data_IF_189642390998
#
_entry.id   IF_189642390998
#
_cell.length_a   1.000
_cell.length_b   1.000
_cell.length_c   1.000
_cell.angle_alpha   90.00
_cell.angle_beta   90.00
_cell.angle_gamma   90.00
#
_symmetry.space_group_name_H-M   'P 1'
#
loop_
_entity.id
_entity.type
_entity.pdbx_description
1 polymer ?
#
# COMPACT_ATOMS: atom_id res chain seq x y z
N UNK A 1 -7.89 -6.73 21.77
CA UNK A 1 -8.26 -5.62 20.59
C UNK A 1 -9.01 -4.52 21.35
N UNK A 2 -9.00 -3.78 21.80
CA UNK A 2 -9.83 -2.77 23.01
C UNK A 2 -10.67 -2.09 21.41
N UNK A 3 -12.12 -1.67 22.14
CA UNK A 3 -12.92 -1.36 21.42
C UNK A 3 -13.55 -0.03 22.06
N UNK A 4 -13.82 0.75 21.15
CA UNK A 4 -14.87 2.16 22.12
C UNK A 4 -15.48 2.80 20.95
N UNK A 5 -16.41 3.45 21.84
CA UNK A 5 -17.62 4.45 21.10
C UNK A 5 -17.62 6.16 21.96
N UNK A 6 -16.88 6.79 21.33
CA UNK A 6 -17.32 8.12 20.88
C UNK A 6 -16.88 9.37 20.19
N UNK A 7 -18.46 9.28 19.99
CA UNK A 7 -18.40 9.50 18.79
C UNK A 7 -18.68 8.24 17.42
N UNK A 8 -17.15 7.87 17.13
CA UNK A 8 -16.88 7.31 16.15
C UNK A 8 -17.01 5.72 17.06
N UNK A 9 -17.19 4.52 16.10
CA UNK A 9 -16.54 3.34 16.75
C UNK A 9 -15.11 2.71 16.20
N UNK A 10 -14.11 2.98 17.38
CA UNK A 10 -13.19 2.68 17.34
C UNK A 10 -12.77 1.52 17.97
N UNK A 11 -11.74 0.38 16.92
CA UNK A 11 -11.48 -0.60 17.07
C UNK A 11 -9.69 -1.08 16.93
N UNK A 12 -8.70 -1.32 17.89
CA UNK A 12 -7.79 -1.28 18.25
C UNK A 12 -6.96 0.17 18.51
N UNK A 13 -5.27 0.11 18.49
CA UNK A 13 -4.64 1.10 18.49
C UNK A 13 -4.45 2.10 17.48
N UNK A 14 -5.09 3.15 17.41
CA UNK A 14 -4.59 4.13 16.56
C UNK A 14 -3.54 4.83 16.00
N UNK A 15 -2.63 4.66 15.28
CA UNK A 15 -1.43 4.74 15.05
C UNK A 15 -1.51 6.57 15.98
N UNK A 16 -0.26 6.55 16.21
CA UNK A 16 -0.62 8.34 17.15
C UNK A 16 0.63 8.91 16.68
N UNK A 17 0.99 8.78 15.18
CA UNK A 17 2.36 9.62 14.32
C UNK A 17 1.42 9.68 12.87
N UNK A 18 1.76 10.69 12.43
CA UNK A 18 1.14 10.80 11.00
C UNK A 18 1.72 10.24 10.39
N UNK A 19 3.46 10.09 10.64
CA UNK A 19 4.51 10.33 9.38
C UNK A 19 4.43 8.48 9.38
N UNK A 20 4.21 7.62 11.02
CA UNK A 20 4.12 6.46 10.44
C UNK A 20 2.84 5.49 10.06
N UNK A 21 1.64 6.27 10.30
CA UNK A 21 0.59 5.91 10.07
C UNK A 21 0.12 5.15 8.34
N UNK A 22 0.14 3.83 7.72
CA UNK A 22 -0.35 4.03 6.31
C UNK A 22 -2.37 4.09 6.72
N UNK A 23 -2.56 4.46 5.92
CA UNK A 23 -3.98 4.53 6.09
C UNK A 23 -4.83 3.86 5.08
N UNK A 24 -5.99 3.86 4.95
CA UNK A 24 -6.83 3.81 3.70
C UNK A 24 -8.07 4.21 4.20
N UNK A 25 -8.97 4.37 3.21
CA UNK A 25 -10.09 5.49 3.89
C UNK A 25 -11.17 3.91 2.46
N UNK A 26 -12.00 3.59 3.42
CA UNK A 26 -12.92 2.25 2.69
C UNK A 26 -14.71 3.22 3.22
N UNK A 27 -15.74 2.39 2.50
CA UNK A 27 -16.78 3.07 2.96
C UNK A 27 -17.41 2.88 4.17
N UNK A 28 -17.80 3.82 4.84
CA UNK A 28 -18.23 3.59 6.55
C UNK A 28 -16.97 3.64 7.51
N UNK A 29 -15.59 3.70 6.50
CA UNK A 29 -14.08 3.83 7.85
C UNK A 29 -13.10 3.95 7.32
N UNK A 30 -11.99 4.24 8.55
CA UNK A 30 -10.87 4.51 7.81
C UNK A 30 -10.26 3.32 8.76
N UNK A 31 -9.25 2.93 7.94
CA UNK A 31 -8.66 1.60 8.70
C UNK A 31 -6.70 2.27 8.62
N UNK A 32 -6.18 2.12 9.82
CA UNK A 32 -4.67 2.19 9.61
C UNK A 32 -4.08 1.35 10.19
N UNK A 33 -2.55 1.58 9.71
CA UNK A 33 -1.58 0.70 10.44
C UNK A 33 -0.54 1.49 11.08
N UNK A 34 0.44 0.96 11.66
CA UNK A 34 1.56 1.88 12.30
C UNK A 34 2.48 0.44 11.62
N UNK A 35 3.40 1.61 10.60
CA UNK A 35 4.17 1.08 9.69
C UNK A 35 5.52 0.65 10.64
N UNK A 36 5.71 0.91 11.46
CA UNK A 36 6.61 0.37 12.50
C UNK A 36 6.00 -0.64 13.35
N UNK A 37 5.07 -0.90 13.45
CA UNK A 37 4.89 -1.87 14.12
C UNK A 37 4.22 -3.05 13.58
N UNK A 38 4.95 -4.50 13.51
CA UNK A 38 4.52 -5.47 12.83
C UNK A 38 2.95 -5.83 13.19
N UNK A 39 1.79 -5.32 13.54
CA UNK A 39 0.69 -5.64 13.67
C UNK A 39 -0.09 -5.62 12.02
N UNK A 40 -0.13 -7.06 12.11
CA UNK A 40 -0.93 -7.84 10.99
C UNK A 40 -2.63 -6.50 10.93
N UNK A 41 -3.40 -6.55 11.88
CA UNK A 41 -4.72 -6.45 12.01
C UNK A 41 -4.82 -4.87 11.91
N UNK A 42 -5.46 -3.94 11.48
CA UNK A 42 -5.52 -3.16 11.50
C UNK A 42 -6.25 -2.33 12.68
N UNK A 43 -5.83 -1.01 13.05
CA UNK A 43 -7.01 -0.13 14.01
C UNK A 43 -7.80 0.50 13.11
N UNK A 44 -9.01 0.30 13.39
CA UNK A 44 -10.16 0.83 12.94
C UNK A 44 -11.02 2.37 13.67
N UNK A 45 -11.40 2.98 12.53
CA UNK A 45 -12.43 4.22 13.15
C UNK A 45 -13.40 4.16 12.16
N UNK A 46 -14.45 3.56 12.57
CA UNK A 46 -15.53 3.42 11.91
C UNK A 46 -16.84 4.75 12.01
N UNK A 47 -17.38 5.15 11.23
CA UNK A 47 -17.96 6.36 11.17
C UNK A 47 -19.64 6.54 10.64
N UNK A 48 -19.74 5.16 10.09
CA UNK A 48 -20.57 4.42 9.48
C UNK A 48 -20.78 3.21 9.80
N UNK A 49 -21.07 2.70 11.12
CA UNK A 49 -21.13 1.22 11.30
C UNK A 49 -22.56 0.66 10.35
N UNK A 50 -23.22 1.02 9.48
CA UNK A 50 -24.34 0.48 9.04
C UNK A 50 -23.38 0.02 7.65
N UNK A 51 -23.00 1.21 6.98
CA UNK A 51 -22.16 0.71 5.68
C UNK A 51 -21.01 -0.32 5.86
N UNK A 52 -20.25 0.19 7.40
CA UNK A 52 -19.31 -0.71 7.44
C UNK A 52 -19.44 -1.81 7.48
N UNK A 53 -20.73 -2.39 8.10
CA UNK A 53 -21.18 -4.24 8.48
C UNK A 53 -21.48 -4.65 7.23
N UNK A 54 -21.49 -4.79 5.96
CA UNK A 54 -20.99 -5.13 4.89
C UNK A 54 -19.73 -5.70 4.40
N UNK A 55 -18.73 -5.41 4.60
CA UNK A 55 -17.69 -5.53 4.78
C UNK A 55 -16.40 -5.99 6.06
N UNK A 56 -16.64 -5.32 7.03
CA UNK A 56 -15.99 -5.32 8.52
C UNK A 56 -15.72 -7.15 8.76
N UNK A 57 -16.41 -7.69 8.53
CA UNK A 57 -16.38 -9.21 8.16
C UNK A 57 -15.07 -9.73 7.93
N UNK A 58 -14.68 -9.43 6.63
CA UNK A 58 -13.15 -9.47 5.77
C UNK A 58 -12.20 -9.27 6.15
N UNK A 59 -12.58 -7.95 7.79
CA UNK A 59 -11.11 -7.27 7.94
C UNK A 59 -11.28 -7.91 9.50
N UNK A 60 -12.06 -8.23 10.41
CA UNK A 60 -12.37 -8.42 11.57
C UNK A 60 -12.55 -10.08 12.21
N UNK A 61 -13.31 -10.60 10.90
CA UNK A 61 -14.10 -11.85 11.06
C UNK A 61 -14.87 -12.42 11.59
N UNK A 62 -15.24 -12.90 12.52
CA UNK A 62 -15.95 -13.45 13.56
C UNK A 62 -16.06 -12.40 14.64
N UNK A 63 -15.47 -11.49 14.94
CA UNK A 63 -15.15 -10.64 15.88
C UNK A 63 -15.91 -9.57 15.46
N UNK A 64 -16.65 -8.69 14.54
CA UNK A 64 -16.76 -8.27 13.64
C UNK A 64 -18.38 -7.65 14.43
N UNK A 65 -19.03 -9.02 14.30
CA UNK A 65 -20.83 -9.01 15.34
C UNK A 65 -20.37 -8.45 16.89
N UNK A 66 -19.07 -9.05 18.02
CA UNK A 66 -18.87 -8.16 18.86
C UNK A 66 -18.45 -6.71 18.77
N UNK A 67 -17.91 -6.34 17.74
CA UNK A 67 -17.46 -5.00 17.42
C UNK A 67 -18.82 -4.06 17.20
N UNK A 68 -19.90 -4.66 16.31
CA UNK A 68 -20.59 -3.96 15.64
C UNK A 68 -22.03 -4.04 17.47
N UNK A 69 -21.78 -5.23 17.86
CA UNK A 69 -22.11 -5.01 19.28
C UNK A 69 -22.13 -3.85 20.16
N UNK A 70 -20.67 -3.40 20.22
CA UNK A 70 -20.30 -2.49 21.08
C UNK A 70 -19.42 -3.22 21.96
N UNK A 71 -18.99 -4.63 22.34
CA UNK A 71 -17.90 -5.18 23.06
C UNK A 71 -17.08 -4.29 23.47
N UNK A 72 -15.87 -3.99 24.42
CA UNK A 72 -15.08 -3.23 24.77
C UNK A 72 -14.31 -3.80 24.42
N UNK A 73 -13.54 -5.29 24.13
CA UNK A 73 -13.09 -6.30 24.06
C UNK A 73 -13.13 -7.43 22.76
N UNK A 74 -12.00 -7.48 21.87
CA UNK A 74 -12.48 -8.71 20.67
C UNK A 74 -11.12 -9.32 20.95
N UNK A 75 -11.19 -10.50 20.64
CA UNK A 75 -10.03 -11.24 19.97
C UNK A 75 -9.92 -11.45 18.30
N UNK A 76 -9.49 -11.05 17.47
CA UNK A 76 -9.11 -10.78 16.23
C UNK A 76 -8.01 -11.93 15.66
N UNK A 77 -8.50 -13.23 15.10
CA UNK A 77 -6.94 -14.24 14.39
C UNK A 77 -6.86 -12.91 13.91
N UNK A 78 -5.09 -13.58 14.05
CA UNK A 78 -3.61 -13.21 13.14
C UNK A 78 -4.01 -14.26 11.68
N UNK A 79 -3.83 -15.63 12.11
CA UNK A 79 -3.89 -16.54 10.90
C UNK A 79 -5.21 -16.56 10.13
N UNK A 80 -5.15 -17.07 8.33
CA UNK A 80 -6.27 -17.53 8.44
C UNK A 80 -6.14 -17.01 6.80
N UNK A 81 -7.48 -16.65 5.97
CA UNK A 81 -7.26 -16.18 4.59
C UNK A 81 -7.66 -14.83 4.63
N UNK A 82 -6.94 -13.92 4.55
CA UNK A 82 -7.14 -12.82 5.22
C UNK A 82 -6.91 -12.00 3.66
N UNK A 83 -7.26 -12.10 2.53
CA UNK A 83 -6.76 -11.49 1.36
C UNK A 83 -7.37 -10.69 1.11
N UNK A 84 -8.41 -9.54 1.64
CA UNK A 84 -8.86 -8.52 1.41
C UNK A 84 -8.30 -7.88 2.48
N UNK A 85 -8.44 -8.42 3.75
CA UNK A 85 -7.05 -7.42 4.87
C UNK A 85 -5.70 -7.06 4.58
N UNK A 86 -5.31 -8.35 3.75
CA UNK A 86 -3.87 -8.41 3.74
C UNK A 86 -3.50 -7.20 2.36
N UNK A 87 -4.37 -7.07 1.06
CA UNK A 87 -4.60 -6.49 -0.14
C UNK A 87 -4.68 -4.72 0.79
N UNK A 88 -5.80 -4.47 1.67
CA UNK A 88 -5.84 -3.52 1.99
C UNK A 88 -4.97 -3.21 2.97
N UNK A 89 -3.98 -3.45 4.09
CA UNK A 89 -2.93 -3.33 4.11
C UNK A 89 -1.85 -3.11 3.01
N UNK A 90 -1.47 -3.92 2.15
CA UNK A 90 -0.58 -3.54 0.84
C UNK A 90 -1.13 -2.21 0.15
N UNK A 91 -2.56 -1.45 -0.35
CA UNK A 91 -2.60 0.19 -0.78
C UNK A 91 -2.20 0.56 0.67
N UNK A 92 -2.39 0.66 1.64
CA UNK A 92 -2.09 1.73 2.76
C UNK A 92 -0.99 2.10 2.82
N UNK A 93 -0.07 0.53 2.88
CA UNK A 93 1.46 0.92 2.35
C UNK A 93 2.14 1.72 1.36
N UNK A 94 1.33 1.05 0.29
CA UNK A 94 1.90 1.78 -1.07
C UNK A 94 1.60 3.51 -0.84
N UNK A 95 0.40 4.03 -0.46
CA UNK A 95 0.01 5.24 0.03
C UNK A 95 1.10 5.96 0.39
N UNK A 96 1.43 5.46 2.03
CA UNK A 96 1.99 5.61 2.82
C UNK A 96 3.91 5.78 1.98
N UNK A 97 3.97 4.93 1.26
CA UNK A 97 5.79 4.89 0.65
C UNK A 97 6.05 6.06 -0.35
N UNK A 98 4.54 5.99 -1.16
CA UNK A 98 4.97 7.30 -2.45
C UNK A 98 4.81 8.49 -1.23
N UNK A 99 4.50 9.01 -0.23
CA UNK A 99 4.27 10.23 0.45
C UNK A 99 5.55 10.29 1.90
N UNK A 100 5.95 8.94 2.29
CA UNK A 100 6.66 9.43 3.56
C UNK A 100 7.87 8.67 3.15
N UNK A 101 8.31 8.10 1.98
CA UNK A 101 9.46 7.08 1.99
C UNK A 101 10.79 7.90 2.34
N UNK A 102 11.71 7.23 2.73
CA UNK A 102 12.70 8.81 3.64
C UNK A 102 13.62 8.83 2.96
N UNK A 103 14.47 9.88 2.74
CA UNK A 103 15.53 10.32 1.99
C UNK A 103 16.81 9.28 2.65
N UNK A 104 17.86 9.30 1.77
CA UNK A 104 19.12 8.28 2.07
C UNK A 104 18.64 6.77 2.36
N UNK A 105 17.65 5.92 1.61
CA UNK A 105 17.35 4.77 1.09
C UNK A 105 17.33 4.74 -0.14
N UNK A 106 17.27 3.56 -0.38
CA UNK A 106 16.83 3.01 -1.50
C UNK A 106 16.28 3.50 -2.28
N UNK A 107 15.99 4.48 -3.17
CA UNK A 107 14.52 5.26 -3.77
C UNK A 107 13.55 3.99 -4.76
N UNK A 108 12.30 3.94 -4.57
CA UNK A 108 11.29 3.59 -4.87
C UNK A 108 10.95 3.97 -6.52
N UNK A 109 10.39 2.90 -6.81
CA UNK A 109 10.25 2.40 -8.48
C UNK A 109 9.08 2.92 -8.93
N UNK A 110 8.55 4.63 -8.90
CA UNK A 110 7.10 5.35 -8.65
C UNK A 110 6.57 4.19 -9.54
N UNK A 111 6.70 3.76 -10.77
CA UNK A 111 5.50 3.20 -11.85
C UNK A 111 5.14 1.87 -10.80
N UNK A 112 5.95 1.46 -10.87
CA UNK A 112 6.03 -0.07 -9.82
C UNK A 112 5.14 0.00 -8.79
N UNK A 113 5.38 0.94 -8.15
CA UNK A 113 4.56 1.37 -6.69
C UNK A 113 3.21 1.49 -7.48
N UNK A 114 2.79 2.33 -8.11
CA UNK A 114 1.14 2.63 -9.11
C UNK A 114 0.53 1.64 -9.35
N UNK A 115 1.69 0.42 -10.60
CA UNK A 115 1.11 -0.46 -10.68
C UNK A 115 0.90 -1.91 -9.72
N UNK A 116 1.54 -2.05 -8.57
CA UNK A 116 1.62 -2.92 -7.61
C UNK A 116 -0.08 -2.14 -6.78
N UNK A 117 -0.13 -0.74 -6.83
CA UNK A 117 -1.54 -0.54 -5.97
C UNK A 117 -2.58 -0.45 -7.14
N UNK A 118 -2.49 -0.24 -8.32
CA UNK A 118 -3.73 -0.37 -9.27
C UNK A 118 -3.68 -2.15 -9.07
N UNK A 119 -3.58 -2.66 -8.75
CA UNK A 119 -3.28 -4.77 -8.62
C UNK A 119 -4.22 -4.79 -7.21
N UNK A 120 -3.51 -3.88 -6.11
CA UNK A 120 -4.31 -4.30 -5.18
C UNK A 120 -5.66 -3.60 -4.51
N UNK A 121 -5.65 -2.35 -5.33
CA UNK A 121 -7.38 -1.39 -5.21
C UNK A 121 -8.66 -2.90 -5.90
N UNK A 122 -8.02 -3.73 -7.09
CA UNK A 122 -8.90 -4.53 -7.64
C UNK A 122 -9.26 -5.50 -6.43
N UNK A 123 -8.35 -5.80 -5.70
CA UNK A 123 -9.03 -6.99 -4.50
C UNK A 123 -9.83 -6.22 -3.63
N UNK A 124 -9.84 -5.04 -3.27
CA UNK A 124 -10.76 -4.25 -2.29
C UNK A 124 -11.35 -2.81 -2.76
N UNK A 125 -12.08 -3.02 -4.14
CA UNK A 125 -12.59 -1.76 -4.71
C UNK A 125 -14.17 -2.30 -3.89
N UNK A 126 -14.65 -3.08 -3.57
CA UNK A 126 -16.24 -3.43 -3.35
C UNK A 126 -16.31 -2.69 -1.72
N UNK A 127 -14.81 -2.28 -1.16
CA UNK A 127 -14.87 -1.99 0.30
C UNK A 127 -14.61 -0.36 -0.01
N UNK A 128 -14.26 0.38 -1.13
CA UNK A 128 -13.91 1.83 -1.41
C UNK A 128 -15.03 2.30 -1.68
N UNK A 129 -15.02 3.67 -1.20
CA UNK A 129 -16.87 4.37 -1.28
C UNK A 129 -16.18 4.90 -2.79
N UNK A 130 -15.52 5.14 -2.92
CA UNK A 130 -15.10 5.65 -5.00
C UNK A 130 -15.23 4.90 -5.43
N UNK A 131 -16.29 4.78 -6.37
CA UNK A 131 -16.36 3.89 -7.62
C UNK A 131 -15.30 4.62 -8.51
N UNK A 132 -15.22 3.44 -9.15
CA UNK A 132 -14.02 3.57 -10.43
C UNK A 132 -12.36 3.60 -9.87
N UNK A 133 -12.01 3.88 -8.91
CA UNK A 133 -10.74 3.75 -8.13
C UNK A 133 -9.78 2.86 -8.76
N UNK A 134 -10.11 1.77 -9.61
CA UNK A 134 -9.17 0.83 -10.25
C UNK A 134 -9.04 1.65 -11.61
N UNK A 135 -9.85 2.18 -12.16
CA UNK A 135 -9.74 2.73 -13.66
C UNK A 135 -9.30 3.57 -13.46
N UNK A 136 -9.35 4.84 -12.37
CA UNK A 136 -8.39 5.79 -12.71
C UNK A 136 -6.91 5.40 -12.53
N UNK A 137 -6.58 4.38 -11.53
CA UNK A 137 -4.99 4.07 -11.01
C UNK A 137 -4.52 3.32 -12.47
N UNK A 138 -5.29 2.52 -12.92
CA UNK A 138 -4.99 2.17 -13.97
C UNK A 138 -4.79 2.84 -15.62
N UNK A 139 -5.45 4.26 -15.60
CA UNK A 139 -5.53 4.92 -16.44
C UNK A 139 -3.84 5.92 -16.28
N UNK A 140 -3.93 5.87 -14.90
CA UNK A 140 -2.70 7.04 -14.56
C UNK A 140 -0.98 6.35 -14.33
N UNK A 141 -1.03 4.71 -15.05
CA UNK A 141 0.04 3.91 -15.08
C UNK A 141 0.67 4.99 -15.55
N UNK A 142 2.47 4.73 -15.89
CA UNK A 142 3.24 5.60 -16.98
C UNK A 142 4.89 4.04 -16.53
N UNK A 143 5.18 4.47 -18.10
CA UNK A 143 6.33 3.71 -18.24
C UNK A 143 7.16 3.01 -17.50
N UNK A 144 7.61 1.69 -17.57
CA UNK A 144 8.87 1.24 -16.90
C UNK A 144 8.53 0.74 -15.24
N UNK A 145 7.07 0.28 -15.49
CA UNK A 145 6.28 -1.06 -14.20
C UNK A 145 7.77 -2.11 -14.27
N UNK A 146 7.40 -3.12 -13.31
CA UNK A 146 7.96 -4.07 -13.08
C UNK A 146 7.53 -5.11 -13.80
N UNK A 147 8.63 -5.99 -14.90
CA UNK A 147 7.81 -7.10 -15.44
C UNK A 147 6.90 -7.89 -14.58
N UNK A 148 7.33 -8.11 -13.84
CA UNK A 148 6.02 -9.10 -12.89
C UNK A 148 4.92 -8.81 -12.84
N UNK A 149 4.46 -7.54 -12.73
CA UNK A 149 3.27 -6.97 -12.23
C UNK A 149 2.67 -6.64 -14.01
N UNK A 150 3.40 -6.72 -14.86
CA UNK A 150 2.59 -6.79 -16.84
C UNK A 150 1.33 -7.76 -17.21
N UNK A 151 1.31 -8.36 -16.95
CA UNK A 151 0.63 -9.93 -17.70
C UNK A 151 -0.91 -9.68 -16.39
N UNK A 152 -0.40 -8.89 -15.26
CA UNK A 152 -1.59 -9.52 -14.30
C UNK A 152 -2.23 -7.70 -14.83
N UNK A 153 -1.67 -6.72 -15.07
CA UNK A 153 -2.40 -5.70 -15.46
C UNK A 153 -2.81 -5.20 -16.73
N UNK A 154 -2.26 -6.40 -17.54
CA UNK A 154 -3.27 -6.15 -19.06
C UNK A 154 -4.56 -7.14 -19.07
N UNK A 155 -4.46 -7.94 -18.00
CA UNK A 155 -5.51 -8.72 -17.69
C UNK A 155 -6.90 -8.01 -17.00
N UNK A 156 -5.94 -7.38 -15.71
CA UNK A 156 -6.86 -6.36 -15.05
C UNK A 156 -7.56 -4.89 -15.81
N UNK A 157 -6.52 -4.57 -17.17
CA UNK A 157 -7.48 -3.59 -17.63
C UNK A 157 -8.41 -4.20 -18.69
N UNK A 158 -8.00 -4.96 -19.23
CA UNK A 158 -9.04 -5.80 -19.91
C UNK A 158 -10.71 -6.02 -19.39
N UNK A 159 -10.34 -6.77 -18.04
CA UNK A 159 -11.54 -6.54 -17.18
C UNK A 159 -12.42 -5.05 -16.79
N UNK A 160 -11.31 -4.28 -16.55
CA UNK A 160 -12.16 -2.91 -16.29
C UNK A 160 -12.55 -2.27 -17.49
N UNK A 161 -11.87 -2.73 -18.60
CA UNK A 161 -12.19 -1.63 -20.22
C UNK A 161 -11.31 -1.03 -20.30
N UNK A 162 -10.14 -0.60 -19.99
CA UNK A 162 -9.19 0.25 -19.84
C UNK A 162 -8.20 0.08 -20.77
N UNK A 163 -8.20 1.14 -21.67
CA UNK A 163 -6.61 1.04 -22.86
C UNK A 163 -5.57 1.24 -21.53
N UNK A 164 -4.44 0.38 -21.48
CA UNK A 164 -2.92 0.71 -21.05
C UNK A 164 -2.58 1.88 -21.43
N UNK A 165 -1.57 2.93 -20.91
CA UNK A 165 -0.94 3.76 -21.26
C UNK A 165 0.44 3.19 -21.97
N UNK A 166 0.44 3.50 -23.56
CA UNK A 166 1.74 3.19 -24.08
C UNK A 166 3.08 3.10 -23.48
N UNK A 167 4.22 1.88 -23.70
CA UNK A 167 4.76 1.48 -22.69
C UNK A 167 4.64 0.59 -21.34
N UNK A 168 3.57 0.20 -21.30
CA UNK A 168 2.80 -0.74 -20.04
C UNK A 168 3.08 -1.96 -20.66
N UNK A 169 3.07 -2.00 -22.20
CA UNK A 169 3.00 -3.50 -22.81
C UNK A 169 4.05 -3.88 -23.36
N UNK A 170 4.30 -5.23 -22.95
CA UNK A 170 5.27 -5.73 -23.20
C UNK A 170 5.70 -6.28 -24.70
N UNK A 171 7.31 -4.98 -24.93
CA UNK A 171 6.76 -5.43 -26.53
C UNK A 171 7.02 -7.03 -26.85
N UNK A 172 6.79 -6.86 -27.88
CA UNK A 172 6.89 -7.96 -28.71
C UNK A 172 8.60 -8.17 -29.02
N UNK A 173 9.21 -9.26 -28.22
CA UNK A 173 10.96 -9.03 -28.40
C UNK A 173 11.12 -9.11 -30.14
N UNK A 174 11.57 -7.77 -29.99
CA UNK A 174 12.71 -6.67 -31.00
C UNK A 174 13.94 -7.80 -30.76
N UNK A 175 14.27 -8.01 -31.91
CA UNK A 175 15.92 -8.05 -31.34
C UNK A 175 16.66 -6.91 -32.50
N UNK A 176 17.42 -6.12 -31.62
CA UNK A 176 18.13 -4.73 -32.38
C UNK A 176 18.72 -4.13 -31.32
N UNK A 177 19.64 -2.86 -31.55
CA UNK A 177 20.77 -2.96 -30.96
C UNK A 177 21.05 -2.13 -30.08
N UNK A 178 21.94 -2.59 -28.90
CA UNK A 178 22.00 -1.54 -28.12
C UNK A 178 22.49 -0.44 -27.99
N UNK A 179 22.18 0.62 -27.65
CA UNK A 179 22.19 2.35 -27.52
C UNK A 179 23.62 2.56 -26.51
N UNK A 180 24.26 3.11 -26.72
CA UNK A 180 25.62 3.67 -26.34
C UNK A 180 25.56 4.22 -24.76
N UNK A 181 27.05 3.72 -23.91
CA UNK A 181 27.44 4.15 -22.51
C UNK A 181 27.68 5.65 -22.41
N UNK A 182 26.55 6.48 -21.65
CA UNK A 182 26.80 7.97 -21.38
C UNK A 182 28.36 7.64 -20.30
N UNK A 183 28.82 9.33 -20.58
CA UNK A 183 29.92 9.35 -19.59
C UNK A 183 29.21 10.19 -18.16
N UNK A 184 29.54 9.76 -17.29
CA UNK A 184 29.42 10.16 -15.87
C UNK A 184 29.87 11.33 -15.05
N UNK A 185 30.60 11.36 -15.30
CA UNK A 185 31.78 12.31 -15.16
C UNK A 185 31.09 14.11 -14.07
N UNK A 186 30.13 14.03 -14.34
CA UNK A 186 29.95 15.66 -13.43
C UNK A 186 28.03 15.10 -12.19
N UNK A 187 28.57 15.28 -10.99
CA UNK A 187 27.56 15.17 -10.32
C UNK A 187 27.77 16.95 -9.68
N UNK A 188 26.74 17.62 -9.37
CA UNK A 188 27.30 18.66 -8.23
C UNK A 188 27.00 17.02 -7.12
N UNK A 189 27.90 18.55 -6.25
CA UNK A 189 27.81 18.24 -4.53
C UNK A 189 26.81 18.05 -4.12
N UNK A 190 26.44 16.94 -3.25
CA UNK A 190 25.24 16.90 -2.29
C UNK A 190 25.91 17.24 -0.91
N UNK A 191 25.05 18.15 -0.35
CA UNK A 191 25.14 18.58 1.35
C UNK A 191 25.15 17.54 2.59
N UNK A 192 26.00 17.28 2.97
CA UNK A 192 26.40 16.12 4.13
C UNK A 192 24.71 16.39 4.93
N UNK A 193 24.09 15.46 5.37
CA UNK A 193 22.74 15.02 6.03
C UNK A 193 23.29 15.66 7.25
N UNK A 194 22.28 16.66 7.85
CA UNK A 194 22.24 16.45 9.45
C UNK A 194 22.17 15.37 10.45
N UNK A 195 22.59 14.67 11.05
CA UNK A 195 22.25 13.86 11.94
C UNK A 195 20.47 13.36 12.03
N UNK A 196 20.45 12.71 11.41
CA UNK A 196 18.28 12.30 11.57
C UNK A 196 17.96 11.85 12.95
N UNK A 197 17.16 12.88 13.53
CA UNK A 197 16.59 12.56 14.88
C UNK A 197 15.61 11.06 15.08
N UNK A 198 15.87 10.80 15.90
CA UNK A 198 15.99 8.91 15.97
C UNK A 198 14.87 8.63 15.81
N UNK A 199 13.64 9.54 15.63
CA UNK A 199 12.28 9.46 14.55
C UNK A 199 12.69 8.96 12.63
N UNK A 200 13.30 9.54 12.34
CA UNK A 200 13.50 9.57 11.20
C UNK A 200 14.72 8.40 11.10
N UNK A 201 15.46 7.96 11.86
CA UNK A 201 16.18 6.76 11.93
C UNK A 201 15.48 5.74 12.12
N UNK A 202 14.01 5.48 12.76
CA UNK A 202 13.17 4.27 13.36
C UNK A 202 12.60 3.75 11.43
N UNK A 203 12.71 5.20 10.62
CA UNK A 203 11.47 5.64 9.69
C UNK A 203 12.50 4.64 8.44
N UNK A 204 13.84 5.14 8.72
CA UNK A 204 15.12 4.54 7.81
C UNK A 204 15.07 3.48 8.01
N UNK A 205 15.84 2.47 9.27
CA UNK A 205 15.50 1.39 9.77
C UNK A 205 14.43 0.80 8.92
N UNK A 206 13.30 0.97 9.25
CA UNK A 206 12.00 0.93 8.44
C UNK A 206 12.50 0.11 7.04
N UNK A 207 12.46 1.33 6.26
CA UNK A 207 12.62 1.23 4.76
C UNK A 207 14.06 0.28 4.46
N UNK A 208 15.12 0.48 4.92
CA UNK A 208 16.33 -0.46 4.72
C UNK A 208 15.47 -2.11 5.29
N UNK A 209 14.82 -2.15 6.27
CA UNK A 209 14.36 -3.85 6.42
C UNK A 209 13.20 -4.25 5.41
N UNK A 210 12.68 -3.23 4.58
CA UNK A 210 11.95 -4.06 3.79
C UNK A 210 12.66 -4.07 2.44
N UNK A 211 13.95 -3.35 2.30
CA UNK A 211 14.47 -3.94 1.03
C UNK A 211 14.79 -5.11 0.66
N UNK A 212 14.73 -6.07 -0.47
CA UNK A 212 14.79 -7.53 -0.19
C UNK A 212 14.10 -8.15 0.32
N UNK A 213 12.72 -7.97 1.25
CA UNK A 213 12.11 -8.76 2.28
C UNK A 213 11.47 -9.09 1.72
N UNK A 214 11.28 -11.02 1.52
CA UNK A 214 9.95 -11.43 1.29
C UNK A 214 8.62 -10.59 1.92
N UNK A 215 8.53 -10.27 2.70
CA UNK A 215 7.41 -9.50 3.62
C UNK A 215 7.03 -8.43 2.81
N UNK A 216 7.87 -7.73 2.01
CA UNK A 216 7.99 -6.53 1.69
C UNK A 216 6.77 -6.29 0.25
N UNK A 217 6.16 -5.49 -0.18
CA UNK A 217 5.69 -5.11 -1.39
C UNK A 217 7.29 -5.08 -2.61
N UNK A 218 6.29 -5.63 -3.66
CA UNK A 218 7.03 -6.20 -4.78
C UNK A 218 8.13 -4.34 -5.32
N UNK A 219 7.61 -3.21 -4.51
CA UNK A 219 7.81 -1.99 -5.01
C UNK A 219 9.12 -1.95 -3.93
N UNK A 220 8.75 -2.20 -2.57
CA UNK A 220 9.73 -1.99 -1.43
C UNK A 220 10.83 -2.79 -1.73
N UNK A 221 10.61 -4.44 -1.85
CA UNK A 221 11.64 -5.41 -1.94
C UNK A 221 12.48 -5.01 -3.15
N UNK A 222 12.02 -4.19 -4.53
CA UNK A 222 12.78 -3.99 -5.77
C UNK A 222 13.72 -2.57 -5.59
N UNK A 223 13.56 -1.92 -4.47
CA UNK A 223 14.06 -0.57 -4.43
C UNK A 223 15.75 -0.29 -4.91
N UNK A 224 15.91 0.32 -5.77
CA UNK A 224 17.39 0.54 -6.00
C UNK A 224 17.51 -0.53 -7.40
N UNK A 225 16.49 -1.49 -7.72
CA UNK A 225 17.21 -2.50 -9.19
C UNK A 225 16.64 -2.00 -10.41
N UNK A 226 16.44 -1.12 -10.55
CA UNK A 226 16.12 -0.35 -11.87
C UNK A 226 16.70 0.43 -12.84
#
# INVERSE_FOLDING_TARGET
MRVSRAGDLVVGEWPRRPESAARLVVSGAVLAWDVLADSPIPAARVHDPELASEWLWEIYGRATKDILAGATEVTVPVGGDWRVRVACRAVAQLNWAETWWPAGVPALHLATLRAERAIQLSIVEHLLDESGAVIRALAALTPGVHPELLDRLVVLAENYGVTLPAGIVRAPAAAGPRPSIVDWTRLPEVPSPRRPGARQAELVAYALSRVGSAAATLTERTAASS
#
